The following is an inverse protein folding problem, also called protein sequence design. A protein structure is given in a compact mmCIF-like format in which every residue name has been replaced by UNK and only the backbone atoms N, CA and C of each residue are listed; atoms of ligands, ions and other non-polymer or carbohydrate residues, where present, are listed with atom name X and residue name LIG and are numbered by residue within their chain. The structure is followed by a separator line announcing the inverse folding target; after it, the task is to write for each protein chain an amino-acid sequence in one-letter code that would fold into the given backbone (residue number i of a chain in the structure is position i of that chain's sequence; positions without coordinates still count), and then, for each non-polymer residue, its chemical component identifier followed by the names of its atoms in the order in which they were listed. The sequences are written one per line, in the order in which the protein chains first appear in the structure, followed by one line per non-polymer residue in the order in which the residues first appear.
data_IF_908263173823
#
_entry.id   IF_908263173823
#
_cell.length_a   1.000
_cell.length_b   1.000
_cell.length_c   1.000
_cell.angle_alpha   90.00
_cell.angle_beta   90.00
_cell.angle_gamma   90.00
#
_symmetry.space_group_name_H-M   'P 1'
#
loop_
_entity.id
_entity.type
_entity.pdbx_description
1 polymer ?
#
# COMPACT_ATOMS: atom_id res chain seq x y z
N UNK A 1 17.47 -5.16 15.21
CA UNK A 1 15.83 -5.43 15.79
C UNK A 1 15.16 -6.88 16.04
N UNK A 2 15.50 -7.23 17.73
CA UNK A 2 15.44 -8.73 17.61
C UNK A 2 13.49 -8.60 19.10
N UNK A 3 13.00 -8.39 17.74
CA UNK A 3 11.12 -9.01 18.29
C UNK A 3 11.76 -10.38 18.30
N UNK A 4 11.47 -11.12 19.19
CA UNK A 4 10.89 -12.31 19.90
C UNK A 4 9.59 -12.67 18.53
N UNK A 5 10.29 -13.23 17.37
CA UNK A 5 9.12 -13.62 16.31
C UNK A 5 7.87 -14.01 16.70
N UNK A 6 6.93 -13.30 16.68
CA UNK A 6 5.39 -13.14 17.32
C UNK A 6 5.14 -14.41 16.44
N UNK A 7 4.76 -15.12 16.97
CA UNK A 7 3.59 -16.01 16.49
C UNK A 7 2.74 -15.63 15.73
N UNK A 8 3.02 -15.52 14.89
CA UNK A 8 1.89 -14.77 13.50
C UNK A 8 0.69 -15.45 13.44
N UNK A 9 0.00 -16.08 14.42
CA UNK A 9 -1.13 -16.82 14.52
C UNK A 9 -2.35 -16.33 15.40
N UNK A 10 -3.44 -16.62 14.50
CA UNK A 10 -4.53 -17.43 14.83
C UNK A 10 -4.17 -18.40 15.45
N UNK A 11 -5.05 -18.30 16.99
CA UNK A 11 -4.34 -20.05 17.61
C UNK A 11 -5.01 -21.23 17.12
N UNK A 12 -5.33 -21.05 15.68
CA UNK A 12 -6.35 -22.21 15.24
C UNK A 12 -4.94 -22.83 13.91
N UNK A 13 -3.87 -21.81 13.70
CA UNK A 13 -3.20 -23.08 12.73
C UNK A 13 -1.71 -22.37 13.43
N UNK A 14 -0.86 -23.48 14.54
CA UNK A 14 0.62 -23.58 13.88
C UNK A 14 0.67 -23.10 12.75
N UNK A 15 1.55 -22.47 12.04
CA UNK A 15 2.70 -22.41 11.19
C UNK A 15 3.57 -23.15 11.57
N UNK A 16 3.89 -24.00 10.68
CA UNK A 16 4.61 -25.52 10.45
C UNK A 16 6.25 -24.63 10.12
N UNK A 17 6.49 -22.92 10.38
CA UNK A 17 7.86 -22.92 9.84
C UNK A 17 8.95 -23.70 10.22
N UNK A 18 10.27 -23.77 9.55
CA UNK A 18 10.70 -24.64 9.75
C UNK A 18 11.80 -24.45 10.91
N UNK A 19 12.58 -24.57 11.41
CA UNK A 19 13.50 -24.18 12.77
C UNK A 19 14.37 -22.86 12.06
N UNK A 20 14.98 -23.63 10.76
CA UNK A 20 15.92 -22.85 10.02
C UNK A 20 15.64 -21.67 9.33
N UNK A 21 14.32 -21.57 9.36
CA UNK A 21 13.90 -20.31 8.87
C UNK A 21 13.22 -19.08 10.11
N UNK A 22 13.95 -19.32 11.35
CA UNK A 22 13.91 -18.88 12.35
C UNK A 22 14.93 -17.08 11.73
N UNK A 23 14.19 -15.49 12.21
CA UNK A 23 14.41 -14.82 11.64
C UNK A 23 14.80 -14.49 10.10
N UNK A 24 14.19 -15.04 9.49
CA UNK A 24 14.22 -15.16 8.19
C UNK A 24 12.77 -14.19 7.93
N UNK A 25 12.54 -13.86 6.35
CA UNK A 25 11.56 -13.25 6.08
C UNK A 25 11.01 -13.17 4.42
N UNK A 26 9.50 -13.60 4.67
CA UNK A 26 9.47 -13.47 3.15
C UNK A 26 9.50 -11.90 2.27
N UNK A 27 10.01 -11.88 1.18
CA UNK A 27 11.04 -10.79 0.45
C UNK A 27 9.58 -11.23 -1.20
N UNK A 28 8.62 -10.01 -1.03
CA UNK A 28 7.76 -9.35 -2.62
C UNK A 28 9.33 -8.91 -3.49
N UNK A 29 9.23 -9.18 -4.49
CA UNK A 29 9.63 -8.18 -5.31
C UNK A 29 8.61 -7.94 -6.63
N UNK A 30 8.11 -6.86 -7.09
CA UNK A 30 8.11 -6.42 -8.26
C UNK A 30 8.12 -5.12 -9.19
N UNK A 31 8.30 -5.43 -10.32
CA UNK A 31 9.02 -4.25 -10.95
C UNK A 31 7.50 -3.36 -11.61
N UNK A 32 7.35 -2.50 -11.49
CA UNK A 32 6.10 -1.59 -11.07
C UNK A 32 6.15 -0.89 -12.27
N UNK A 33 5.82 -0.71 -13.84
CA UNK A 33 6.29 0.52 -14.52
C UNK A 33 5.36 1.34 -14.13
N UNK A 34 5.61 2.48 -14.62
CA UNK A 34 4.91 4.01 -13.85
C UNK A 34 4.80 4.77 -15.25
N UNK A 35 3.28 5.33 -15.31
CA UNK A 35 3.15 6.10 -16.72
C UNK A 35 2.57 7.34 -15.86
N UNK A 36 4.00 8.60 -15.65
CA UNK A 36 3.94 9.52 -14.99
C UNK A 36 3.15 11.02 -15.72
N UNK A 37 3.04 10.49 -16.80
CA UNK A 37 2.62 11.51 -17.83
C UNK A 37 1.29 11.53 -17.63
N UNK A 38 0.41 10.21 -17.82
CA UNK A 38 -0.82 9.82 -17.63
C UNK A 38 -1.54 10.46 -16.11
N UNK A 39 -0.49 10.27 -14.85
CA UNK A 39 -0.39 10.79 -13.40
C UNK A 39 -0.83 12.09 -13.51
N UNK A 40 0.19 12.91 -14.08
CA UNK A 40 -0.04 14.52 -14.34
C UNK A 40 -1.40 15.14 -14.91
N UNK A 41 -1.58 14.34 -16.01
CA UNK A 41 -2.71 15.00 -16.98
C UNK A 41 -3.89 14.08 -16.55
N UNK A 42 -4.21 13.02 -15.86
CA UNK A 42 -5.38 12.71 -15.23
C UNK A 42 -5.89 13.74 -13.93
N UNK A 43 -5.17 14.38 -13.37
CA UNK A 43 -4.68 15.49 -12.00
C UNK A 43 -5.48 16.49 -13.00
N UNK A 44 -4.98 17.00 -14.27
CA UNK A 44 -5.26 18.73 -14.83
C UNK A 44 -6.66 18.39 -15.38
N UNK A 45 -7.08 17.22 -15.92
CA UNK A 45 -8.24 16.83 -16.48
C UNK A 45 -9.32 16.47 -15.34
N UNK A 46 -9.03 16.47 -14.12
CA UNK A 46 -10.33 16.65 -13.17
C UNK A 46 -10.11 18.13 -12.40
N UNK A 47 -9.36 18.80 -12.56
CA UNK A 47 -8.93 19.94 -11.88
C UNK A 47 -10.04 20.63 -13.16
N UNK A 48 -9.73 20.42 -14.35
CA UNK A 48 -10.65 21.37 -15.42
C UNK A 48 -11.73 21.00 -15.44
N UNK A 49 -12.48 19.76 -14.95
CA UNK A 49 -13.90 19.28 -15.23
C UNK A 49 -15.14 19.88 -14.19
N UNK A 50 -15.76 20.59 -15.34
CA UNK A 50 -16.65 21.63 -14.77
C UNK A 50 -17.83 20.84 -13.79
N UNK A 51 -18.20 19.81 -14.50
CA UNK A 51 -19.05 18.78 -14.42
C UNK A 51 -18.72 18.11 -12.32
N UNK A 52 -17.70 17.93 -12.45
CA UNK A 52 -16.92 17.49 -11.19
C UNK A 52 -17.01 18.54 -10.62
N UNK A 53 -16.21 19.90 -10.59
CA UNK A 53 -16.29 21.44 -10.14
C UNK A 53 -15.41 21.00 -8.53
N UNK A 54 -14.55 20.62 -8.89
CA UNK A 54 -13.50 20.25 -7.58
C UNK A 54 -13.06 21.16 -7.07
N UNK A 55 -12.71 22.34 -7.65
CA UNK A 55 -12.13 23.83 -7.16
C UNK A 55 -10.92 23.33 -6.40
N UNK A 56 -9.84 22.27 -6.91
CA UNK A 56 -8.63 22.09 -7.20
C UNK A 56 -7.79 22.13 -7.87
N UNK A 57 -6.65 22.76 -7.64
CA UNK A 57 -5.07 22.47 -8.56
C UNK A 57 -4.98 21.39 -8.80
N UNK A 58 -4.49 20.81 -10.00
CA UNK A 58 -3.73 19.67 -10.27
C UNK A 58 -2.73 19.10 -8.98
N UNK A 59 -1.88 20.13 -8.51
CA UNK A 59 -0.65 19.68 -7.57
C UNK A 59 -1.88 19.02 -6.12
N UNK A 60 -3.07 19.41 -5.69
CA UNK A 60 -3.63 19.13 -4.88
C UNK A 60 -4.47 17.99 -4.98
N UNK A 61 -4.55 17.48 -6.23
CA UNK A 61 -5.53 16.49 -6.42
C UNK A 61 -3.92 14.98 -6.38
N UNK A 62 -3.29 14.66 -7.10
CA UNK A 62 -2.08 14.47 -6.78
C UNK A 62 -1.67 14.08 -5.82
N UNK A 63 -1.72 15.11 -4.82
CA UNK A 63 -1.11 14.73 -3.16
C UNK A 63 -2.47 13.84 -2.76
N UNK A 64 -3.51 14.11 -3.67
CA UNK A 64 -4.77 13.52 -2.90
C UNK A 64 -4.87 12.26 -2.99
N UNK A 65 -4.41 11.78 -4.21
CA UNK A 65 -4.13 10.43 -5.09
C UNK A 65 -3.14 9.41 -4.45
N UNK A 66 -1.85 10.08 -3.91
CA UNK A 66 -0.93 9.54 -2.79
C UNK A 66 -1.19 9.81 -1.31
N UNK A 67 -2.00 10.98 -0.37
CA UNK A 67 -2.42 10.99 0.50
C UNK A 67 -1.11 11.86 1.61
N UNK A 68 -0.12 12.30 0.19
CA UNK A 68 0.76 13.24 0.70
C UNK A 68 1.18 14.37 -0.64
N UNK A 69 1.54 15.20 0.02
CA UNK A 69 2.61 16.24 -0.98
C UNK A 69 3.93 15.51 -1.39
N UNK A 70 4.10 15.79 -2.94
CA UNK A 70 5.56 15.44 -3.40
C UNK A 70 6.46 16.21 -2.43
N UNK A 71 6.64 16.76 -1.24
CA UNK A 71 7.17 17.23 -0.31
C UNK A 71 7.73 15.78 1.05
N UNK A 72 6.64 15.28 0.83
CA UNK A 72 6.13 14.59 1.65
C UNK A 72 5.20 14.77 3.22
N UNK A 73 4.77 15.67 2.95
CA UNK A 73 3.82 16.28 4.18
C UNK A 73 1.90 15.77 4.08
N UNK A 74 1.72 15.13 5.03
CA UNK A 74 0.46 14.09 4.88
C UNK A 74 -0.73 14.91 4.47
N UNK A 75 -1.45 15.20 3.65
CA UNK A 75 -2.54 16.25 3.53
C UNK A 75 -3.80 16.34 4.74
N UNK A 76 -3.44 15.17 5.49
CA UNK A 76 -4.50 15.13 6.56
C UNK A 76 -4.22 16.36 7.63
N UNK A 77 -2.96 16.70 7.73
CA UNK A 77 -2.59 17.29 8.70
C UNK A 77 -2.36 18.76 7.48
N UNK A 78 -2.49 18.60 6.24
CA UNK A 78 -2.22 19.82 5.36
C UNK A 78 -2.69 20.10 4.18
N UNK A 79 -4.55 20.11 4.42
CA UNK A 79 -5.40 19.62 3.45
C UNK A 79 -5.21 20.50 2.12
N UNK A 80 -4.84 21.64 2.29
CA UNK A 80 -5.17 22.61 1.25
C UNK A 80 -3.31 23.03 0.84
N UNK A 81 -2.20 23.20 1.57
CA UNK A 81 -1.09 23.48 1.03
C UNK A 81 0.21 23.14 1.08
N UNK A 82 0.92 23.22 0.40
CA UNK A 82 2.25 22.00 0.86
C UNK A 82 3.17 23.11 1.42
N UNK A 83 3.42 22.36 3.09
CA UNK A 83 4.09 23.23 3.67
C UNK A 83 5.66 22.92 3.76
N UNK A 84 6.13 22.34 2.30
CA UNK A 84 7.51 22.65 1.67
C UNK A 84 8.37 21.58 1.97
N UNK A 85 9.55 21.72 1.62
CA UNK A 85 10.43 20.89 1.96
C UNK A 85 10.70 20.33 3.38
N UNK A 86 11.25 19.53 4.37
CA UNK A 86 11.86 18.82 5.42
C UNK A 86 10.51 18.68 6.35
N UNK A 87 9.47 18.18 5.66
CA UNK A 87 8.67 17.50 6.68
C UNK A 87 9.18 16.02 6.94
N UNK A 88 9.25 15.80 7.97
CA UNK A 88 9.41 13.98 8.32
C UNK A 88 8.48 13.51 9.35
N UNK A 89 7.03 14.46 9.57
CA UNK A 89 6.75 13.93 11.03
C UNK A 89 5.49 12.86 9.95
N UNK A 90 4.99 12.01 11.18
CA UNK A 90 4.19 10.60 10.85
C UNK A 90 3.18 10.62 11.77
N UNK A 91 3.09 11.80 12.38
CA UNK A 91 2.42 11.68 14.09
C UNK A 91 0.70 11.99 13.57
N UNK A 92 0.44 10.86 13.05
CA UNK A 92 -1.34 11.46 13.13
C UNK A 92 -2.30 10.00 12.76
N UNK A 93 -3.19 9.97 13.38
CA UNK A 93 -3.96 8.91 13.05
C UNK A 93 -5.27 8.63 12.41
N UNK A 94 -5.81 9.99 11.83
CA UNK A 94 -7.17 9.95 11.07
C UNK A 94 -8.06 9.95 12.06
N UNK A 95 -8.03 10.71 13.26
CA UNK A 95 -8.50 10.93 14.35
C UNK A 95 -10.65 10.63 14.33
N UNK A 96 -10.72 11.51 13.37
CA UNK A 96 -12.31 10.78 13.15
C UNK A 96 -12.10 9.77 11.83
N UNK A 97 -12.28 8.64 12.40
CA UNK A 97 -12.24 7.67 11.20
C UNK A 97 -12.73 7.88 10.41
N UNK A 98 -13.73 8.29 10.29
CA UNK A 98 -15.16 8.91 9.20
C UNK A 98 -14.56 10.00 8.63
N UNK A 99 -13.93 10.79 8.47
CA UNK A 99 -13.66 11.90 8.15
C UNK A 99 -12.79 11.82 6.67
N UNK A 100 -13.27 11.93 5.66
CA UNK A 100 -12.51 11.62 4.52
C UNK A 100 -12.47 13.21 3.93
N UNK A 101 -12.90 14.43 4.41
CA UNK A 101 -12.84 16.16 3.88
C UNK A 101 -11.54 16.39 3.41
N UNK A 102 -10.29 15.56 4.50
CA UNK A 102 -9.09 16.10 4.16
C UNK A 102 -8.16 14.55 3.27
N UNK A 103 -8.40 13.30 3.86
CA UNK A 103 -7.53 12.43 3.41
C UNK A 103 -8.73 11.46 2.46
N UNK A 104 -8.76 11.78 1.38
CA UNK A 104 -9.71 10.34 0.79
C UNK A 104 -9.54 8.60 1.13
N UNK A 105 -10.46 8.04 1.47
CA UNK A 105 -9.86 6.76 1.47
C UNK A 105 -9.30 6.26 0.48
N UNK A 106 -9.80 6.60 -1.20
CA UNK A 106 -9.20 6.26 -2.03
C UNK A 106 -7.58 6.73 -2.08
N UNK A 107 -7.08 7.72 -1.39
CA UNK A 107 -5.77 7.77 -0.88
C UNK A 107 -4.85 6.65 -0.67
N UNK A 108 -3.43 6.36 -1.72
CA UNK A 108 -2.79 5.23 -1.39
C UNK A 108 -2.12 5.00 -0.06
N UNK A 109 -1.75 6.00 0.73
CA UNK A 109 -1.29 5.62 2.24
C UNK A 109 -2.66 4.66 3.04
N UNK A 110 -3.78 5.90 2.62
CA UNK A 110 -4.98 5.52 3.41
C UNK A 110 -5.85 4.32 3.64
N UNK A 111 -5.62 3.69 2.36
CA UNK A 111 -5.73 1.76 1.75
C UNK A 111 -4.42 1.55 2.25
N UNK A 112 -3.20 1.94 2.42
CA UNK A 112 -2.25 0.47 2.63
C UNK A 112 -1.70 0.97 3.93
N UNK A 113 -1.88 1.75 5.12
CA UNK A 113 -2.54 1.50 6.14
C UNK A 113 -3.64 2.78 6.97
N UNK A 114 -4.45 1.82 6.97
CA UNK A 114 -5.65 2.79 7.62
C UNK A 114 -5.69 3.27 8.75
N UNK A 115 -4.63 3.50 9.56
CA UNK A 115 -4.42 3.77 11.09
C UNK A 115 -5.50 3.38 11.93
N UNK A 116 -5.64 4.14 13.24
CA UNK A 116 -6.72 4.24 13.69
C UNK A 116 -8.67 4.34 12.86
N UNK A 117 -8.45 4.90 11.70
CA UNK A 117 -9.38 4.56 11.05
C UNK A 117 -10.92 3.32 10.68
N UNK A 118 -10.15 2.32 11.45
CA UNK A 118 -11.27 1.37 11.45
C UNK A 118 -10.97 0.31 12.79
N UNK A 119 -11.98 0.21 13.62
CA UNK A 119 -12.22 -1.09 14.37
C UNK A 119 -12.23 -1.80 13.82
N UNK A 120 -12.58 -2.01 12.79
CA UNK A 120 -13.11 -3.15 12.21
C UNK A 120 -12.11 -3.98 11.70
N UNK A 121 -10.96 -3.61 11.54
CA UNK A 121 -9.45 -4.41 10.96
C UNK A 121 -9.04 -4.92 13.08
N UNK A 122 -8.88 -6.44 13.12
CA UNK A 122 -8.49 -6.78 14.15
C UNK A 122 -7.27 -6.94 13.55
N UNK A 123 -6.29 -6.35 14.27
CA UNK A 123 -5.18 -6.89 14.18
C UNK A 123 -4.59 -6.11 12.94
N UNK A 124 -4.76 -5.05 12.64
CA UNK A 124 -4.29 -4.48 11.93
C UNK A 124 -2.40 -4.25 11.02
N UNK A 125 -1.73 -4.05 12.65
CA UNK A 125 -0.55 -4.62 12.87
C UNK A 125 0.34 -5.68 11.89
N UNK A 126 -0.45 -7.02 12.14
CA UNK A 126 0.01 -8.14 11.27
C UNK A 126 -0.06 -7.99 9.82
N UNK A 127 -0.79 -6.88 9.39
CA UNK A 127 -0.66 -6.41 7.84
C UNK A 127 0.50 -5.45 7.37
N UNK A 128 1.60 -5.17 8.10
CA UNK A 128 2.61 -4.19 7.90
C UNK A 128 3.84 -4.51 7.39
N UNK A 129 4.26 -4.12 6.50
CA UNK A 129 4.85 -4.20 6.03
C UNK A 129 6.64 -3.65 5.50
N UNK A 130 7.79 -3.73 5.41
CA UNK A 130 8.99 -2.85 5.16
C UNK A 130 9.72 -2.86 3.90
N UNK A 131 9.15 -1.79 3.53
CA UNK A 131 9.20 -1.28 2.24
C UNK A 131 10.41 -1.09 1.79
N UNK A 132 11.30 -1.72 0.77
CA UNK A 132 13.09 -1.61 0.18
C UNK A 132 12.83 -1.41 -1.02
N UNK A 133 12.08 -0.85 -1.46
CA UNK A 133 11.65 -0.22 -3.05
C UNK A 133 12.76 0.76 -3.77
N UNK A 134 13.33 0.78 -5.10
CA UNK A 134 13.90 1.60 -5.50
C UNK A 134 13.66 2.21 -6.86
N UNK A 135 13.22 3.07 -7.54
CA UNK A 135 13.14 3.69 -8.38
C UNK A 135 14.30 3.31 -9.70
N UNK A 136 13.59 2.84 -11.07
CA UNK A 136 14.75 2.39 -11.74
C UNK A 136 13.89 3.27 -13.29
N UNK A 137 15.02 3.40 -14.18
CA UNK A 137 14.87 4.47 -15.61
C UNK A 137 14.96 5.82 -15.21
N UNK A 138 15.37 6.41 -16.02
CA UNK A 138 15.60 8.13 -16.52
C UNK A 138 14.08 8.50 -15.26
N UNK A 139 14.59 9.60 -14.77
CA UNK A 139 13.66 10.81 -14.45
C UNK A 139 12.99 11.07 -14.92
N UNK A 140 11.46 11.71 -14.96
CA UNK A 140 10.52 11.65 -16.01
C UNK A 140 10.93 13.36 -16.60
N UNK A 141 10.72 13.71 -17.59
CA UNK A 141 11.44 15.21 -18.18
C UNK A 141 10.32 15.14 -19.50
N UNK A 142 10.17 16.13 -20.96
CA UNK A 142 9.28 16.47 -21.65
C UNK A 142 10.38 15.23 -22.54
N UNK A 143 11.96 15.60 -22.41
CA UNK A 143 13.04 14.94 -23.13
C UNK A 143 12.48 12.96 -23.25
N UNK A 144 12.94 12.96 -21.87
CA UNK A 144 13.02 11.41 -21.37
C UNK A 144 10.94 10.91 -21.34
N UNK A 145 10.55 11.42 -22.12
CA UNK A 145 9.10 10.81 -21.39
C UNK A 145 8.55 9.46 -22.30
N UNK A 146 9.04 9.22 -23.32
CA UNK A 146 9.25 7.65 -23.62
C UNK A 146 9.94 6.65 -23.07
N UNK A 147 11.12 7.30 -22.20
CA UNK A 147 11.99 6.18 -21.70
C UNK A 147 11.32 5.18 -20.33
N UNK A 148 11.36 4.10 -20.24
CA UNK A 148 11.18 3.13 -19.32
C UNK A 148 11.35 3.41 -17.54
N UNK A 149 10.27 3.31 -16.95
CA UNK A 149 10.88 3.94 -15.87
C UNK A 149 9.53 3.64 -14.88
N UNK A 150 9.91 3.08 -13.98
CA UNK A 150 8.70 3.00 -12.55
C UNK A 150 9.52 3.00 -11.39
N UNK A 151 8.97 2.11 -10.43
CA UNK A 151 9.47 1.65 -8.89
C UNK A 151 9.83 0.13 -8.99
N UNK A 152 11.25 -0.50 -9.29
CA UNK A 152 11.07 -2.11 -8.26
C UNK A 152 11.26 -1.98 -6.95
N UNK A 153 9.42 -2.65 -6.96
CA UNK A 153 8.80 -2.48 -5.80
C UNK A 153 9.86 -3.81 -4.61
N UNK A 154 10.17 -3.79 -3.33
CA UNK A 154 10.64 -4.41 -2.62
C UNK A 154 9.40 -4.64 -0.67
N UNK A 155 9.38 -5.59 -1.09
CA UNK A 155 8.63 -5.41 0.52
C UNK A 155 9.07 -6.75 1.59
N UNK A 156 9.04 -6.72 2.44
CA UNK A 156 9.17 -7.71 3.90
C UNK A 156 8.21 -7.91 4.77
N UNK A 157 8.44 -9.00 5.32
CA UNK A 157 7.11 -9.71 6.10
C UNK A 157 7.48 -11.22 6.65
N UNK A 158 6.46 -11.01 7.69
CA UNK A 158 6.89 -12.66 8.39
C UNK A 158 5.77 -13.51 7.67
N UNK A 159 4.56 -12.95 7.02
CA UNK A 159 3.73 -13.82 6.71
C UNK A 159 3.15 -13.16 5.03
N UNK A 160 3.30 -13.38 4.08
CA UNK A 160 2.11 -13.14 2.86
C UNK A 160 1.24 -12.84 2.61
N UNK A 161 0.12 -13.65 3.46
CA UNK A 161 -1.36 -13.04 3.53
C UNK A 161 -1.39 -12.47 4.50
N UNK A 162 -0.67 -12.06 5.18
CA UNK A 162 -0.98 -10.91 6.28
C UNK A 162 -0.75 -9.46 5.94
N UNK A 163 0.62 -9.83 4.94
CA UNK A 163 1.32 -8.38 4.79
C UNK A 163 0.67 -8.10 3.36
N UNK A 164 1.77 -7.89 2.03
CA UNK A 164 1.50 -7.65 0.72
C UNK A 164 -0.24 -8.30 0.17
N UNK A 165 -0.14 -9.21 0.41
CA UNK A 165 -1.24 -10.19 -0.50
C UNK A 165 -2.56 -9.41 0.34
N UNK A 166 -2.49 -9.24 1.85
CA UNK A 166 -3.97 -8.85 2.41
C UNK A 166 -3.88 -7.45 1.95
N UNK A 167 -2.65 -6.09 1.83
CA UNK A 167 -2.80 -4.84 1.76
C UNK A 167 -3.26 -4.87 -0.18
N UNK A 168 -3.37 -5.34 -0.93
CA UNK A 168 -3.68 -5.69 -2.38
C UNK A 168 -5.01 -5.65 -1.93
N UNK A 169 -5.48 -7.38 -2.07
CA UNK A 169 -6.50 -7.54 -2.14
C UNK A 169 -7.47 -7.83 -0.98
N UNK A 170 -7.49 -7.26 -0.21
CA UNK A 170 -8.35 -6.95 0.65
C UNK A 170 -8.53 -5.33 1.36
N UNK A 171 -7.60 -4.31 0.35
CA UNK A 171 -7.81 -3.10 0.87
C UNK A 171 -7.43 -1.80 -0.60
N UNK A 172 -6.69 -2.12 -1.10
CA UNK A 172 -6.26 -1.50 -2.34
C UNK A 172 -7.04 -1.83 -3.85
N UNK A 173 -7.65 -3.21 -3.79
CA UNK A 173 -8.25 -3.74 -4.85
C UNK A 173 -9.84 -3.59 -4.64
N UNK A 174 -10.42 -3.14 -3.29
CA UNK A 174 -11.21 -3.14 -2.79
C UNK A 174 -12.68 -1.76 -2.46
N UNK A 175 -13.01 -1.94 -3.37
CA UNK A 175 -14.29 -0.49 -3.39
C UNK A 175 -15.21 -1.00 -1.95
N UNK A 176 -15.14 -1.84 -1.27
CA UNK A 176 -15.80 -1.79 -0.06
C UNK A 176 -14.77 -1.76 1.30
N UNK A 177 -13.93 -1.25 0.97
CA UNK A 177 -12.60 -0.86 2.12
C UNK A 177 -12.93 0.54 2.00
N UNK A 178 -12.01 1.15 3.08
CA UNK A 178 -12.62 0.62 4.79
C UNK A 178 -13.93 0.44 4.95
N UNK A 179 -14.67 1.36 4.27
CA UNK A 179 -16.60 1.24 4.00
C UNK A 179 -16.83 1.12 3.16
N UNK A 180 -18.15 1.06 2.83
CA UNK A 180 -18.69 0.65 1.33
C UNK A 180 -18.70 1.86 0.31
N UNK A 181 -18.64 1.50 -0.90
CA UNK A 181 -18.44 3.04 -1.82
C UNK A 181 -16.94 3.56 -1.38
N UNK A 182 -16.22 3.20 -0.94
CA UNK A 182 -14.52 4.07 -0.56
C UNK A 182 -14.19 4.13 -1.72
N UNK A 183 -14.14 3.52 -2.77
CA UNK A 183 -13.09 3.87 -4.07
C UNK A 183 -12.34 2.76 -3.83
N UNK A 184 -11.64 2.26 -4.60
CA UNK A 184 -10.01 1.52 -5.02
C UNK A 184 -8.89 2.40 -4.72
N UNK A 185 -7.44 2.04 -4.35
CA UNK A 185 -6.42 2.86 -4.51
C UNK A 185 -6.21 3.47 -5.55
N UNK A 186 -6.36 4.87 -5.42
CA UNK A 186 -5.82 4.98 -7.09
C UNK A 186 -4.73 4.98 -7.92
N UNK A 187 -3.76 4.32 -6.93
CA UNK A 187 -2.33 4.35 -7.92
C UNK A 187 -2.02 2.86 -8.51
N UNK A 188 -2.44 1.73 -7.08
CA UNK A 188 -1.67 0.32 -7.38
C UNK A 188 -2.58 -0.56 -7.55
N UNK A 189 -4.07 0.00 -7.40
CA UNK A 189 -5.24 -1.13 -7.59
C UNK A 189 -5.16 -1.55 -9.37
N UNK A 190 -5.94 -2.97 -9.61
CA UNK A 190 -5.83 -3.17 -10.35
C UNK A 190 -6.90 -3.51 -10.93
N UNK A 191 -7.37 -2.92 -12.27
CA UNK A 191 -8.93 -3.47 -12.70
C UNK A 191 -9.41 -4.87 -12.58
N UNK A 192 -10.49 -5.27 -12.32
CA UNK A 192 -10.68 -6.79 -12.47
C UNK A 192 -11.08 -7.20 -14.01
N UNK A 193 -9.96 -7.34 -14.51
CA UNK A 193 -10.00 -8.13 -15.57
C UNK A 193 -11.38 -9.57 -15.79
N UNK A 194 -12.25 -8.58 -16.34
CA UNK A 194 -13.19 -10.38 -16.75
C UNK A 194 -14.61 -10.03 -15.31
N UNK A 195 -14.51 -8.44 -15.01
CA UNK A 195 -16.05 -8.34 -14.43
C UNK A 195 -17.15 -8.65 -15.14
N UNK A 196 -18.26 -8.94 -14.47
CA UNK A 196 -19.33 -8.89 -15.26
C UNK A 196 -20.35 -7.35 -15.33
N UNK A 197 -20.02 -6.73 -14.14
CA UNK A 197 -20.28 -5.32 -14.38
C UNK A 197 -19.51 -4.44 -15.18
N UNK A 198 -19.94 -3.77 -16.31
CA UNK A 198 -18.67 -2.71 -17.08
C UNK A 198 -18.37 -1.95 -15.65
N UNK A 199 -19.19 -1.44 -14.90
CA UNK A 199 -18.92 0.21 -13.80
C UNK A 199 -17.35 -0.77 -13.21
N UNK A 200 -17.14 -2.20 -12.92
CA UNK A 200 -16.32 -2.68 -11.80
C UNK A 200 -14.78 -2.76 -13.30
N UNK A 201 -15.00 -2.59 -14.04
CA UNK A 201 -13.74 -2.57 -15.18
C UNK A 201 -12.97 -1.71 -15.05
N UNK A 202 -13.63 -0.58 -14.68
CA UNK A 202 -12.72 0.89 -14.45
C UNK A 202 -12.22 1.36 -13.24
N UNK A 203 -11.35 1.39 -12.67
CA UNK A 203 -10.42 2.08 -11.37
C UNK A 203 -11.17 3.56 -11.05
N UNK A 204 -11.64 3.76 -9.71
CA UNK A 204 -13.08 4.43 -9.34
C UNK A 204 -12.08 4.53 -7.89
N UNK A 205 -12.33 6.14 -7.36
CA UNK A 205 -11.92 6.47 -6.18
C UNK A 205 -12.93 8.18 -6.28
N UNK A 206 -13.88 8.14 -4.41
CA UNK A 206 -14.47 9.17 -4.50
C UNK A 206 -13.21 10.14 -4.01
N UNK A 207 -13.85 11.37 -4.26
CA UNK A 207 -12.95 12.74 -3.74
C UNK A 207 -13.89 13.64 -3.26
N UNK A 208 -13.86 14.26 -2.27
CA UNK A 208 -14.55 15.92 -2.10
C UNK A 208 -13.94 17.04 -2.75
N UNK A 209 -14.64 18.13 -2.66
CA UNK A 209 -13.96 18.89 -3.62
C UNK A 209 -13.23 20.16 -2.52
N UNK A 210 -13.36 21.21 -2.56
CA UNK A 210 -13.12 22.38 -1.82
C UNK A 210 -14.32 23.22 -1.69
N UNK A 211 -14.36 24.14 -0.74
CA UNK A 211 -15.58 25.28 -0.53
C UNK A 211 -15.02 25.98 -1.30
N UNK A 212 -15.63 27.55 -1.67
CA UNK A 212 -15.49 28.49 -2.40
C UNK A 212 -14.23 29.48 -2.10
N UNK A 213 -13.58 29.22 -0.39
CA UNK A 213 -12.82 29.64 0.27
C UNK A 213 -11.08 28.92 0.01
N UNK A 214 -11.80 27.58 -0.53
CA UNK A 214 -10.38 26.85 -0.77
C UNK A 214 -10.64 25.59 0.06
N UNK A 215 -11.03 25.61 1.40
CA UNK A 215 -10.92 24.89 2.48
C UNK A 215 -11.43 23.43 2.29
N UNK A 216 -11.40 22.53 2.95
CA UNK A 216 -12.47 21.00 2.64
C UNK A 216 -13.67 21.65 3.29
N UNK A 217 -14.26 21.00 2.74
CA UNK A 217 -15.59 21.01 3.36
C UNK A 217 -15.77 20.21 5.01
N UNK A 218 -17.18 20.61 5.42
CA UNK A 218 -17.42 20.34 6.89
C UNK A 218 -18.22 19.29 7.01
N UNK A 219 -18.53 18.73 7.87
CA UNK A 219 -19.57 17.33 8.53
C UNK A 219 -20.60 18.57 9.03
N UNK A 220 -21.88 18.11 8.37
CA UNK A 220 -23.37 18.37 8.88
C UNK A 220 -23.84 18.53 10.22
N UNK A 221 -24.48 19.52 10.36
CA UNK A 221 -25.09 19.42 12.18
C UNK A 221 -24.80 17.89 12.49
N UNK A 222 -25.45 17.15 11.96
CA UNK A 222 -25.73 15.79 12.14
C UNK A 222 -24.36 15.11 12.38
N UNK A 223 -23.03 15.70 12.23
CA UNK A 223 -21.92 14.83 12.39
C UNK A 223 -21.50 13.43 11.27
N UNK A 224 -22.38 14.06 10.03
CA UNK A 224 -22.36 13.09 8.10
C UNK A 224 -21.84 13.85 7.66
N UNK A 225 -20.89 13.29 7.03
CA UNK A 225 -20.51 14.01 5.35
C UNK A 225 -21.65 14.76 4.93
N UNK A 226 -21.25 15.75 3.88
CA UNK A 226 -22.31 16.17 3.28
C UNK A 226 -21.84 15.66 1.88
N UNK A 227 -22.43 14.21 1.91
CA UNK A 227 -22.73 13.56 0.91
C UNK A 227 -22.74 13.50 -1.16
N UNK A 228 -23.80 14.69 -0.77
CA UNK A 228 -24.08 15.31 -1.99
C UNK A 228 -22.75 16.02 -2.89
N UNK A 229 -21.80 16.28 -1.96
CA UNK A 229 -20.55 16.75 -2.53
C UNK A 229 -19.79 15.70 -2.77
N UNK A 230 -20.03 14.76 -2.47
CA UNK A 230 -18.79 13.68 -2.79
C UNK A 230 -18.78 13.16 -4.06
N UNK A 231 -17.59 12.90 -5.50
CA UNK A 231 -17.92 12.87 -6.40
C UNK A 231 -17.51 11.63 -6.89
N UNK A 232 -17.85 10.58 -7.77
CA UNK A 232 -16.89 9.55 -8.26
C UNK A 232 -15.56 9.86 -9.28
N UNK A 233 -14.51 9.81 -9.39
CA UNK A 233 -13.82 9.74 -9.69
C UNK A 233 -13.42 8.68 -10.98
N UNK A 234 -12.83 8.28 -11.88
CA UNK A 234 -12.78 7.41 -12.41
C UNK A 234 -10.83 7.45 -13.09
N UNK A 235 -10.64 6.63 -12.95
CA UNK A 235 -8.71 6.53 -13.47
C UNK A 235 -8.36 5.72 -14.56
N UNK A 236 -7.48 6.23 -14.99
CA UNK A 236 -6.49 5.06 -15.59
C UNK A 236 -5.57 4.67 -14.91
N UNK A 237 -5.18 3.08 -15.26
CA UNK A 237 -4.14 2.68 -14.35
C UNK A 237 -2.66 3.24 -14.85
N UNK A 238 -2.12 3.90 -14.13
CA UNK A 238 -0.59 4.60 -14.04
C UNK A 238 -0.21 3.53 -13.69
N UNK A 239 0.11 2.50 -12.89
CA UNK A 239 1.38 1.66 -12.91
C UNK A 239 0.70 0.48 -13.52
N UNK A 240 2.02 -0.29 -13.97
CA UNK A 240 1.60 -1.09 -14.84
C UNK A 240 2.44 -2.68 -14.22
N UNK A 241 2.00 -3.90 -14.06
CA UNK A 241 2.59 -4.80 -13.00
C UNK A 241 3.44 -5.24 -14.42
N UNK A 242 4.95 -5.53 -14.04
CA UNK A 242 5.56 -6.43 -15.63
C UNK A 242 6.13 -7.23 -14.86
N UNK A 243 5.52 -8.29 -13.67
CA UNK A 243 6.31 -9.25 -13.45
C UNK A 243 6.23 -9.06 -11.76
N UNK A 244 6.94 -10.10 -11.22
CA UNK A 244 7.92 -10.34 -10.06
C UNK A 244 7.47 -11.60 -9.06
N UNK A 245 8.31 -11.70 -8.35
CA UNK A 245 8.01 -13.09 -7.64
C UNK A 245 8.03 -12.64 -6.10
N UNK A 246 7.37 -14.18 -5.25
CA UNK A 246 7.54 -13.63 -4.02
C UNK A 246 9.31 -14.79 -3.36
N UNK A 247 9.91 -13.99 -2.39
CA UNK A 247 11.33 -15.21 -2.60
C UNK A 247 11.09 -15.38 -1.07
N UNK A 248 12.02 -16.01 0.03
CA UNK A 248 12.16 -16.17 1.52
C UNK A 248 13.85 -15.79 1.78
N UNK A 249 14.02 -14.76 2.14
CA UNK A 249 15.58 -13.72 2.51
C UNK A 249 15.86 -15.14 4.22
N UNK A 250 16.37 -15.86 4.08
CA UNK A 250 17.08 -17.00 5.36
C UNK A 250 17.72 -15.75 6.31
N UNK A 251 17.50 -16.22 7.67
CA UNK A 251 18.54 -15.75 8.13
C UNK A 251 19.99 -16.09 7.83
N UNK A 252 21.20 -15.39 8.51
CA UNK A 252 22.81 -15.73 8.00
C UNK A 252 22.81 -16.87 8.77
N UNK A 253 22.57 -17.45 9.40
CA UNK A 253 22.76 -18.62 11.00
C UNK A 253 22.24 -20.14 9.71
N UNK A 254 21.21 -19.68 8.30
CA UNK A 254 21.40 -20.85 7.85
C UNK A 254 21.97 -20.91 6.65
N UNK A 255 23.25 -19.77 5.67
CA UNK A 255 24.26 -20.05 4.93
C UNK A 255 25.37 -20.68 5.60
N UNK A 256 25.37 -20.29 7.20
CA UNK A 256 26.90 -20.81 8.00
C UNK A 256 26.49 -22.30 8.35
N UNK A 257 25.21 -23.06 8.38
CA UNK A 257 25.07 -24.25 8.37
C UNK A 257 25.21 -24.81 7.12
N UNK A 258 25.13 -24.23 6.07
CA UNK A 258 25.37 -25.20 4.60
C UNK A 258 26.69 -24.98 4.21
N UNK A 259 27.35 -24.15 4.75
CA UNK A 259 29.25 -23.90 4.40
C UNK A 259 30.33 -25.19 5.44
N UNK A 260 29.16 -25.24 6.88
CA UNK A 260 29.93 -26.29 7.50
C UNK A 260 29.06 -27.80 7.55
N UNK A 261 28.36 -28.07 6.70
CA UNK A 261 28.24 -29.17 6.01
C UNK A 261 27.42 -29.84 7.31
N UNK A 262 26.78 -31.09 6.94
CA UNK A 262 25.91 -31.79 8.05
C UNK A 262 27.07 -32.15 8.98
N UNK A 263 26.85 -32.48 10.25
CA UNK A 263 27.49 -32.96 11.32
C UNK A 263 27.92 -34.44 10.97
N UNK A 264 29.28 -34.76 10.65
CA UNK A 264 29.30 -36.40 11.16
C UNK A 264 28.43 -37.45 11.64
N UNK A 265 27.97 -38.47 10.77
CA UNK A 265 27.54 -39.41 11.74
C UNK A 265 28.02 -39.84 12.56
N UNK A 266 28.32 -40.21 13.80
CA UNK A 266 28.96 -40.66 14.40
C UNK A 266 28.99 -42.07 14.50
N UNK A 267 29.62 -42.67 13.66
CA UNK A 267 29.45 -44.20 13.30
C UNK A 267 29.67 -45.39 14.88
N UNK A 268 29.16 -44.63 15.66
CA UNK A 268 29.55 -45.15 16.91
C UNK A 268 27.96 -46.23 17.50
N UNK A 269 27.08 -46.41 16.52
CA UNK A 269 26.17 -47.21 16.45
C UNK A 269 26.22 -48.99 15.99
N UNK A 270 27.37 -49.36 15.58
CA UNK A 270 27.28 -50.62 15.02
C UNK A 270 28.13 -51.84 15.64
N UNK A 271 28.48 -51.39 16.90
CA UNK A 271 29.50 -52.21 18.11
C UNK A 271 28.45 -52.51 19.56
N UNK A 272 27.49 -53.12 19.08
CA UNK A 272 26.64 -54.10 20.36
C UNK A 272 25.81 -54.84 19.49
N UNK A 273 26.18 -55.32 18.10
CA UNK A 273 25.28 -56.62 18.51
C UNK A 273 25.78 -58.11 18.19
N UNK A 274 27.54 -58.11 18.57
CA UNK A 274 28.26 -59.34 18.69
C UNK A 274 28.87 -58.94 20.35
N UNK A 275 27.93 -59.65 21.15
CA UNK A 275 28.89 -60.47 22.21
C UNK A 275 28.31 -60.49 23.41
N UNK A 276 26.98 -61.11 23.98
CA UNK A 276 26.56 -61.75 24.80
C UNK A 276 25.37 -62.60 24.62
#
# INVERSE_FOLDING_TARGET
MNHKGMKGSDERTPLWEPEWATNGSYFVFRKLAQDVEAFHKRAEELANDKELDLKMTPKQLEARFVGRWHSGAPIELYPTQDPGPGYSDNNWDYEDPHHELHCPYGSHIRKCNPRNTFRQVKDKDLSLIMRRGIPYGSRWSESTKNEPRGLLFGCYQSSLQNGYCAIMNKWCNNDGFPLQHSGQDVLVAQPIKGAVDPKDQTLHANLYGLCEDGKPHKLRPDGKHPEERKKRCNFPSFIKPRGGEYFFTPPISFFTKLVEGPPAMDDDDEEEEEEE
#
